data_IF_428448264984
#
_entry.id   IF_428448264984
#
_cell.length_a   1.000
_cell.length_b   1.000
_cell.length_c   1.000
_cell.angle_alpha   90.00
_cell.angle_beta   90.00
_cell.angle_gamma   90.00
#
_symmetry.space_group_name_H-M   'P 1'
#
loop_
_entity.id
_entity.type
_entity.pdbx_description
1 polymer ?
#
# COMPACT_ATOMS: atom_id res chain seq x y z
N UNK A 1 4.17 -20.34 -27.45
CA UNK A 1 3.30 -20.51 -27.62
C UNK A 1 3.01 -20.89 -26.32
N UNK A 2 2.04 -20.35 -25.26
CA UNK A 2 0.79 -20.44 -24.46
C UNK A 2 0.80 -19.29 -23.55
N UNK A 3 0.10 -18.54 -23.96
CA UNK A 3 -0.10 -17.48 -23.15
C UNK A 3 -1.09 -17.53 -21.79
N UNK A 4 -0.44 -18.23 -20.74
CA UNK A 4 -1.36 -18.84 -19.59
C UNK A 4 -2.64 -17.52 -19.12
N UNK A 5 -3.91 -17.64 -19.49
CA UNK A 5 -4.82 -16.81 -19.01
C UNK A 5 -5.04 -16.65 -17.54
N UNK A 6 -3.99 -15.91 -16.63
CA UNK A 6 -4.80 -15.28 -15.62
C UNK A 6 -6.48 -14.70 -16.14
N UNK A 7 -6.93 -14.99 -15.91
CA UNK A 7 -8.37 -14.36 -15.55
C UNK A 7 -8.33 -12.92 -15.29
N UNK A 8 -8.19 -11.43 -15.78
CA UNK A 8 -8.02 -9.98 -15.94
C UNK A 8 -9.02 -10.11 -14.40
N UNK A 9 -8.40 -10.25 -13.00
CA UNK A 9 -9.88 -9.74 -12.07
C UNK A 9 -9.96 -8.41 -12.33
N UNK A 10 -11.23 -7.89 -12.55
CA UNK A 10 -11.47 -6.67 -13.09
C UNK A 10 -11.01 -5.76 -11.96
N UNK A 11 -10.62 -4.80 -12.71
CA UNK A 11 -10.06 -3.41 -11.67
C UNK A 11 -10.42 -2.94 -10.46
N UNK A 12 -10.79 -2.98 -9.61
CA UNK A 12 -11.36 -2.71 -8.37
C UNK A 12 -11.09 -0.99 -8.43
N UNK A 13 -11.74 0.01 -8.53
CA UNK A 13 -12.15 0.90 -8.20
C UNK A 13 -11.56 1.53 -6.69
N UNK A 14 -10.90 1.74 -6.54
CA UNK A 14 -10.18 1.99 -4.81
C UNK A 14 -10.28 3.60 -4.57
N UNK A 15 -9.89 4.40 -3.77
CA UNK A 15 -9.85 5.75 -3.19
C UNK A 15 -8.48 5.64 -2.06
N UNK A 16 -8.05 6.33 -1.74
CA UNK A 16 -6.51 6.89 -0.91
C UNK A 16 -7.23 6.03 0.19
N UNK A 17 -8.19 6.16 1.19
CA UNK A 17 -8.90 5.60 2.04
C UNK A 17 -8.66 4.07 2.35
N UNK A 18 -9.15 3.56 1.15
CA UNK A 18 -8.71 1.61 1.24
C UNK A 18 -7.34 1.32 1.49
N UNK A 19 -6.70 1.81 0.99
CA UNK A 19 -5.06 1.41 1.41
C UNK A 19 -4.72 2.20 2.88
N UNK A 20 -5.01 3.05 3.70
CA UNK A 20 -4.76 3.37 4.92
C UNK A 20 -5.60 2.52 5.87
N UNK A 21 -4.49 1.69 6.64
CA UNK A 21 -4.38 1.31 8.02
C UNK A 21 -5.67 1.65 9.16
N UNK A 22 -6.60 0.97 9.89
CA UNK A 22 -6.97 1.56 11.37
C UNK A 22 -5.60 1.95 12.48
N UNK A 23 -4.15 1.21 11.84
CA UNK A 23 -3.08 1.21 12.97
C UNK A 23 -2.39 3.29 13.01
N UNK A 24 -2.37 3.54 14.45
CA UNK A 24 -2.07 4.69 14.98
C UNK A 24 -0.24 4.81 13.90
N UNK A 25 -0.42 6.09 13.50
CA UNK A 25 1.16 6.11 12.88
C UNK A 25 2.22 6.67 13.93
N UNK A 26 3.07 5.76 14.69
CA UNK A 26 3.88 6.20 15.87
C UNK A 26 5.52 6.79 14.95
N UNK A 27 5.44 7.68 14.24
CA UNK A 27 6.33 8.35 14.03
C UNK A 27 6.73 9.48 14.74
N UNK A 28 7.54 10.19 14.55
CA UNK A 28 7.72 11.70 15.73
C UNK A 28 7.07 12.42 14.62
N UNK A 29 6.79 13.75 15.35
CA UNK A 29 5.77 14.93 14.94
C UNK A 29 6.65 15.50 14.13
N UNK A 30 6.45 15.62 12.48
CA UNK A 30 7.05 16.85 11.75
C UNK A 30 8.15 15.54 11.23
N UNK A 31 7.94 14.06 11.36
CA UNK A 31 8.60 13.08 10.41
C UNK A 31 8.27 13.60 8.96
N UNK A 32 9.51 13.12 8.30
CA UNK A 32 9.09 13.17 6.49
C UNK A 32 8.29 12.28 5.91
N UNK A 33 8.47 10.73 6.98
CA UNK A 33 7.62 9.56 6.59
C UNK A 33 6.15 9.36 6.31
N UNK A 34 5.83 10.57 7.22
CA UNK A 34 4.12 10.89 6.60
C UNK A 34 3.80 11.90 5.28
N UNK A 35 4.75 12.22 4.98
CA UNK A 35 3.85 12.57 3.60
C UNK A 35 4.17 11.46 2.32
N UNK A 36 5.63 10.81 2.59
CA UNK A 36 5.49 9.64 1.93
C UNK A 36 4.91 8.81 1.74
N UNK A 37 4.13 8.30 3.49
CA UNK A 37 3.03 7.50 2.98
C UNK A 37 1.28 8.43 2.48
N UNK A 38 1.18 9.12 2.77
CA UNK A 38 0.48 9.60 2.17
C UNK A 38 0.27 9.74 0.54
N UNK A 39 1.54 10.56 0.13
CA UNK A 39 1.40 10.14 -1.25
C UNK A 39 1.63 8.84 -2.07
N UNK A 40 2.26 7.66 -1.10
CA UNK A 40 2.04 6.58 -1.57
C UNK A 40 0.27 6.15 -1.44
N UNK A 41 -0.22 5.73 -0.46
CA UNK A 41 -1.84 5.75 -0.17
C UNK A 41 -2.76 6.52 -1.75
N UNK A 42 -2.10 7.41 -1.79
CA UNK A 42 -2.71 8.58 -2.71
C UNK A 42 -2.73 8.20 -4.33
N UNK A 43 -1.44 7.47 -4.60
CA UNK A 43 -1.25 6.98 -5.49
C UNK A 43 -1.73 5.49 -6.47
N UNK A 44 -1.80 4.93 -5.03
CA UNK A 44 -2.28 3.55 -5.34
C UNK A 44 -3.69 3.15 -6.16
N UNK A 45 -4.41 4.00 -5.84
CA UNK A 45 -5.69 3.51 -6.42
C UNK A 45 -5.71 3.87 -8.04
N UNK A 46 -4.76 4.41 -8.48
CA UNK A 46 -4.55 4.73 -10.01
C UNK A 46 -4.07 3.52 -11.02
N UNK A 47 -3.25 2.67 -9.88
CA UNK A 47 -2.44 1.44 -10.12
C UNK A 47 -3.54 0.69 -11.04
N UNK A 48 -5.16 0.52 -10.21
CA UNK A 48 -5.83 -0.17 -10.74
C UNK A 48 -5.53 -1.64 -10.59
N UNK A 49 -4.64 -2.12 -9.62
CA UNK A 49 -4.45 -3.35 -9.14
C UNK A 49 -5.38 -3.76 -7.39
N UNK A 50 -5.66 -4.97 -7.73
CA UNK A 50 -6.56 -5.68 -6.53
C UNK A 50 -5.85 -5.53 -5.22
N UNK A 51 -6.06 -5.04 -4.31
CA UNK A 51 -5.13 -5.24 -2.65
C UNK A 51 -4.36 -6.51 -2.46
N UNK A 52 -4.67 -7.60 -2.77
CA UNK A 52 -4.84 -8.95 -2.41
C UNK A 52 -3.48 -9.10 -3.22
N UNK A 53 -3.40 -8.74 -4.30
CA UNK A 53 -2.11 -8.91 -5.00
C UNK A 53 -0.96 -7.90 -4.83
N UNK A 54 -1.14 -7.06 -4.17
CA UNK A 54 -0.22 -5.73 -3.94
C UNK A 54 0.64 -6.09 -1.72
N UNK A 55 1.69 -6.77 -2.46
CA UNK A 55 2.72 -6.42 -1.19
C UNK A 55 3.57 -5.64 -0.46
N UNK A 56 3.47 -5.03 0.26
CA UNK A 56 4.82 -3.80 0.78
C UNK A 56 5.51 -4.56 2.10
N UNK A 57 6.75 -4.51 1.59
CA UNK A 57 8.07 -5.52 2.33
C UNK A 57 9.22 -4.40 2.80
N UNK A 58 9.35 -4.16 4.24
CA UNK A 58 10.13 -3.30 4.53
C UNK A 58 11.32 -3.88 5.55
N UNK A 59 12.74 -3.51 5.45
CA UNK A 59 13.55 -3.59 6.52
C UNK A 59 13.51 -3.52 7.92
N UNK A 60 14.23 -2.73 8.81
CA UNK A 60 14.18 -2.31 9.99
C UNK A 60 14.56 -0.67 10.33
N UNK A 61 14.00 0.31 11.02
CA UNK A 61 13.98 1.77 10.91
C UNK A 61 12.78 1.97 11.42
N UNK A 62 12.58 3.43 11.34
CA UNK A 62 11.49 4.45 11.85
C UNK A 62 10.35 3.88 10.35
N UNK A 63 11.20 4.21 9.14
CA UNK A 63 10.26 3.98 7.42
C UNK A 63 10.02 2.76 7.95
N UNK A 64 10.52 1.37 8.11
CA UNK A 64 10.24 -0.09 8.40
C UNK A 64 9.07 -0.03 8.83
N UNK A 65 8.43 0.53 9.25
CA UNK A 65 7.18 0.57 9.59
C UNK A 65 5.76 1.08 9.21
N UNK A 66 6.06 1.13 7.81
CA UNK A 66 5.60 1.26 6.61
C UNK A 66 4.65 0.11 6.16
N UNK A 67 4.67 -0.92 6.18
CA UNK A 67 3.66 -1.77 6.09
C UNK A 67 2.32 -1.91 6.74
N UNK A 68 2.66 -1.44 8.00
CA UNK A 68 1.81 -1.54 9.14
C UNK A 68 0.55 -0.53 8.87
N UNK A 69 1.19 0.65 7.82
CA UNK A 69 0.21 1.81 7.49
C UNK A 69 -0.23 1.50 6.40
N UNK A 70 -0.51 0.26 5.68
CA UNK A 70 -1.04 0.04 4.64
C UNK A 70 -1.96 -0.88 4.70
N UNK A 71 -3.31 -0.94 3.83
CA UNK A 71 -4.18 -2.12 4.22
C UNK A 71 -4.43 -2.97 2.89
N UNK A 72 -2.98 -3.47 2.73
CA UNK A 72 -2.34 -4.66 1.97
C UNK A 72 -1.35 -6.03 2.72
N UNK A 73 -1.31 -6.75 1.80
CA UNK A 73 -0.60 -7.81 2.61
C UNK A 73 1.02 -6.80 3.00
N UNK A 74 1.59 -6.90 3.66
CA UNK A 74 2.91 -6.77 4.42
C UNK A 74 4.19 -7.77 5.20
N UNK A 75 5.32 -7.53 5.42
CA UNK A 75 6.35 -7.63 6.25
C UNK A 75 7.09 -7.26 6.42
#
# INVERSE_FOLDING_TARGET
>A
MSPSGTPAKEAPRYTKKDFESDQDVRWCPGCGDYAILSAVQKSMPDLGIPKEDIVFISGIGCSSRFPYYMNTYGF
#
